data_IF_726855630857
#
_entry.id   IF_726855630857
#
_cell.length_a   1.000
_cell.length_b   1.000
_cell.length_c   1.000
_cell.angle_alpha   90.00
_cell.angle_beta   90.00
_cell.angle_gamma   90.00
#
_symmetry.space_group_name_H-M   'P 1'
#
loop_
_entity.id
_entity.type
_entity.pdbx_description
1 polymer ?
#
# COMPACT_ATOMS: atom_id res chain seq x y z
N UNK A 1 48.65 -16.90 7.70
CA UNK A 1 47.61 -18.19 7.97
C UNK A 1 46.58 -17.32 8.53
N UNK A 2 45.35 -17.48 7.99
CA UNK A 2 44.36 -16.76 8.69
C UNK A 2 43.60 -18.04 9.75
N UNK A 3 43.60 -17.74 10.86
CA UNK A 3 43.43 -18.57 12.04
C UNK A 3 42.07 -19.39 11.62
N UNK A 4 42.12 -20.79 11.70
CA UNK A 4 40.97 -21.64 11.69
C UNK A 4 39.50 -21.16 12.28
N UNK A 5 40.24 -20.53 13.08
CA UNK A 5 38.50 -20.06 14.01
C UNK A 5 37.93 -18.90 13.26
N UNK A 6 39.01 -18.04 12.82
CA UNK A 6 38.35 -16.78 11.77
C UNK A 6 37.79 -17.60 11.02
N UNK A 7 38.06 -18.26 10.24
CA UNK A 7 37.09 -19.18 8.78
C UNK A 7 36.07 -19.70 8.78
N UNK A 8 35.68 -19.95 10.59
CA UNK A 8 34.19 -20.63 10.93
C UNK A 8 33.87 -19.56 11.14
N UNK A 9 34.02 -18.77 11.87
CA UNK A 9 33.26 -17.13 12.31
C UNK A 9 32.76 -17.02 11.02
N UNK A 10 33.43 -16.82 10.06
CA UNK A 10 32.96 -16.43 8.83
C UNK A 10 32.15 -16.75 7.86
N UNK A 11 32.08 -18.36 8.22
CA UNK A 11 31.22 -19.11 7.81
C UNK A 11 29.89 -19.85 8.39
N UNK A 12 29.68 -19.36 9.46
CA UNK A 12 28.25 -18.89 10.56
C UNK A 12 27.70 -18.01 10.32
N UNK A 13 27.90 -16.23 9.57
CA UNK A 13 27.77 -15.22 9.19
C UNK A 13 26.38 -15.30 8.30
N UNK A 14 26.46 -15.89 7.57
CA UNK A 14 25.47 -16.35 6.23
C UNK A 14 24.23 -16.88 6.82
N UNK A 15 24.62 -17.98 7.59
CA UNK A 15 23.22 -19.04 8.32
C UNK A 15 22.38 -17.49 9.10
N UNK A 16 22.72 -16.81 9.73
CA UNK A 16 22.04 -15.90 10.60
C UNK A 16 21.15 -14.78 9.38
N UNK A 17 20.61 -14.37 8.45
CA UNK A 17 20.01 -13.96 7.90
C UNK A 17 18.90 -15.03 7.48
N UNK A 18 17.83 -14.80 8.30
CA UNK A 18 16.70 -15.80 7.77
C UNK A 18 15.83 -14.81 6.94
N UNK A 19 15.41 -16.23 5.93
CA UNK A 19 14.13 -15.30 4.72
C UNK A 19 12.98 -14.84 5.25
N UNK A 20 12.65 -13.80 6.07
CA UNK A 20 11.65 -13.79 6.86
C UNK A 20 10.51 -13.36 5.64
N UNK A 21 9.16 -14.24 6.01
CA UNK A 21 7.89 -14.13 4.92
C UNK A 21 6.92 -12.64 5.27
N UNK A 22 6.95 -12.14 4.60
CA UNK A 22 6.08 -10.52 4.69
C UNK A 22 5.15 -10.24 4.21
N UNK A 23 4.00 -10.12 4.68
CA UNK A 23 2.80 -9.61 4.25
C UNK A 23 3.06 -8.10 3.95
N UNK A 24 2.89 -7.16 2.86
CA UNK A 24 2.84 -5.37 3.21
C UNK A 24 1.29 -5.34 2.54
N UNK A 25 1.13 -4.53 3.37
CA UNK A 25 -1.07 -4.27 3.11
C UNK A 25 -0.67 -2.90 2.33
N UNK A 26 -1.03 -3.26 1.14
CA UNK A 26 -1.01 -2.36 0.02
C UNK A 26 -2.15 -1.39 -0.19
N UNK A 27 -2.45 -0.28 -0.02
CA UNK A 27 -3.72 0.83 -0.57
C UNK A 27 -4.12 1.07 -1.91
N UNK A 28 -4.56 0.29 -2.34
CA UNK A 28 -5.30 0.30 -4.00
C UNK A 28 -6.06 1.66 -4.25
N UNK A 29 -5.47 2.53 -4.28
CA UNK A 29 -6.33 4.13 -4.10
C UNK A 29 -5.34 4.64 -5.09
N UNK A 30 -4.34 4.58 -5.20
CA UNK A 30 -3.36 5.71 -6.11
C UNK A 30 -2.28 4.68 -6.95
N UNK A 31 -2.23 4.76 -7.65
CA UNK A 31 -0.80 4.05 -8.33
C UNK A 31 0.86 4.77 -7.90
N UNK A 32 0.87 5.64 -7.16
CA UNK A 32 1.87 6.48 -6.71
C UNK A 32 1.91 5.52 -5.38
N UNK A 33 0.98 5.28 -4.48
CA UNK A 33 1.29 4.36 -2.97
C UNK A 33 1.33 2.65 -3.37
N UNK A 34 1.19 2.68 -4.54
CA UNK A 34 1.48 1.09 -5.21
C UNK A 34 3.02 1.38 -6.01
N UNK A 35 3.05 2.31 -6.35
CA UNK A 35 4.98 2.00 -7.09
C UNK A 35 5.33 2.05 -5.76
N UNK A 36 5.10 3.17 -4.52
CA UNK A 36 6.36 3.08 -3.59
C UNK A 36 6.78 1.68 -2.91
N UNK A 37 5.38 0.76 -2.72
CA UNK A 37 5.40 -0.36 -2.01
C UNK A 37 6.02 -1.35 -2.78
N UNK A 38 5.61 -1.26 -3.83
CA UNK A 38 6.27 -2.29 -5.00
C UNK A 38 8.15 -1.72 -4.58
N UNK A 39 8.67 -0.72 -4.86
CA UNK A 39 9.59 -0.72 -4.91
C UNK A 39 10.41 -1.18 -2.98
N UNK A 40 9.40 -0.68 -2.32
CA UNK A 40 9.95 -1.54 -0.92
C UNK A 40 9.59 -3.11 -0.88
N UNK A 41 9.10 -3.64 -1.99
CA UNK A 41 8.59 -5.49 -1.88
C UNK A 41 10.11 -5.65 -2.80
N UNK A 42 10.16 -5.48 -3.54
CA UNK A 42 11.43 -5.54 -5.01
C UNK A 42 12.54 -5.39 -3.90
N UNK A 43 12.85 -4.90 -2.67
CA UNK A 43 14.40 -4.17 -2.51
C UNK A 43 14.52 -5.77 -0.98
N UNK A 44 13.21 -5.66 -0.63
CA UNK A 44 13.41 -7.10 0.36
C UNK A 44 13.13 -8.31 -0.64
N UNK A 45 12.55 -8.46 -1.27
CA UNK A 45 12.88 -9.72 -1.97
C UNK A 45 13.89 -10.04 -2.37
N UNK A 46 14.82 -8.87 -3.19
CA UNK A 46 16.27 -8.60 -3.56
C UNK A 46 17.12 -9.30 -2.44
N UNK A 47 16.86 -8.95 -1.16
CA UNK A 47 17.50 -9.07 -0.05
C UNK A 47 17.17 -10.79 0.36
N UNK A 48 16.53 -11.76 0.12
CA UNK A 48 16.13 -12.74 -0.07
C UNK A 48 14.65 -12.61 0.85
N UNK A 49 14.21 -12.26 1.30
CA UNK A 49 12.67 -12.49 2.08
C UNK A 49 11.55 -12.53 0.79
N UNK A 50 10.69 -13.68 1.17
CA UNK A 50 9.56 -14.14 0.81
C UNK A 50 8.30 -12.85 1.06
N UNK A 51 7.93 -11.70 0.06
CA UNK A 51 7.45 -10.67 -0.01
C UNK A 51 6.14 -11.21 -0.71
N UNK A 52 5.04 -11.06 0.10
CA UNK A 52 3.64 -11.05 -0.33
C UNK A 52 2.56 -9.69 -0.06
N UNK A 53 2.71 -8.71 -1.43
CA UNK A 53 1.66 -7.63 -1.21
C UNK A 53 0.26 -7.86 -1.65
N UNK A 54 -0.90 -7.49 -0.24
CA UNK A 54 -2.04 -7.45 -0.41
C UNK A 54 -2.42 -6.26 -0.82
N UNK A 55 -2.84 -6.70 -2.06
CA UNK A 55 -3.28 -4.91 -2.43
C UNK A 55 -5.10 -4.97 -2.22
N UNK A 56 -5.36 -4.25 -1.14
CA UNK A 56 -6.71 -3.78 -0.86
C UNK A 56 -6.98 -2.45 -1.46
N UNK A 57 -7.68 -3.09 -2.53
CA UNK A 57 -8.46 -1.88 -3.59
C UNK A 57 -9.99 -1.62 -2.75
N UNK A 58 -9.96 -0.13 -2.18
CA UNK A 58 -11.27 0.33 -2.46
C UNK A 58 -11.73 0.92 -3.29
N UNK A 59 -11.88 0.93 -4.84
CA UNK A 59 -12.44 1.62 -6.03
C UNK A 59 -12.42 0.18 -6.72
N UNK A 60 -13.77 0.06 -7.07
CA UNK A 60 -13.80 -0.87 -8.33
C UNK A 60 -13.44 -1.26 -9.65
N UNK A 61 -12.90 0.35 -10.18
CA UNK A 61 -12.44 0.54 -11.23
C UNK A 61 -10.75 0.99 -11.07
N UNK A 62 -9.85 0.67 -10.05
CA UNK A 62 -8.82 0.79 -9.87
C UNK A 62 -8.02 0.05 -10.65
N UNK A 63 -7.31 0.19 -11.45
CA UNK A 63 -6.09 -0.33 -12.52
C UNK A 63 -4.81 0.19 -12.52
N UNK A 64 -4.06 -1.06 -11.81
CA UNK A 64 -2.79 -1.19 -11.46
C UNK A 64 -1.68 -0.70 -12.58
N UNK A 65 -1.39 0.26 -13.21
CA UNK A 65 -0.56 0.73 -13.82
C UNK A 65 1.05 0.48 -13.72
N UNK A 66 1.46 -0.16 -12.25
CA UNK A 66 2.93 0.00 -11.95
C UNK A 66 3.36 -1.53 -12.14
N UNK A 67 4.52 -1.55 -12.71
CA UNK A 67 5.15 -2.90 -13.01
C UNK A 67 5.51 -3.34 -12.25
N UNK A 68 5.01 -4.55 -11.41
CA UNK A 68 6.00 -5.45 -10.05
C UNK A 68 6.99 -6.31 -10.54
N UNK A 69 7.76 -6.92 -10.17
CA UNK A 69 8.67 -7.78 -10.24
C UNK A 69 8.04 -8.65 -9.96
N UNK A 70 7.92 -9.91 -10.67
CA UNK A 70 7.48 -11.47 -10.67
C UNK A 70 7.47 -12.14 -9.62
N UNK A 71 8.88 -12.03 -8.94
CA UNK A 71 9.18 -12.75 -7.71
C UNK A 71 8.17 -12.36 -6.21
N UNK A 72 7.71 -11.15 -6.50
CA UNK A 72 6.22 -10.59 -5.36
C UNK A 72 5.20 -11.38 -5.49
N UNK A 73 4.80 -11.85 -5.20
CA UNK A 73 3.17 -12.48 -4.75
C UNK A 73 2.45 -11.36 -4.49
N UNK A 74 1.62 -11.25 -5.44
CA UNK A 74 0.25 -10.29 -5.39
C UNK A 74 -0.85 -10.73 -4.99
N UNK A 75 -1.57 -10.64 -4.01
CA UNK A 75 -3.07 -11.18 -3.50
C UNK A 75 -4.05 -9.89 -3.62
N UNK A 76 -5.45 -9.48 -4.13
CA UNK A 76 -5.73 -8.66 -4.38
C UNK A 76 -6.93 -9.03 -3.71
N UNK A 77 -7.20 -8.20 -2.94
CA UNK A 77 -9.11 -7.76 -2.08
C UNK A 77 -9.48 -6.37 -2.45
N UNK A 78 -10.61 -7.44 -2.57
CA UNK A 78 -11.70 -5.92 -3.46
C UNK A 78 -12.44 -5.78 -1.49
N UNK A 79 -12.26 -4.53 -1.36
CA UNK A 79 -12.63 -3.68 -0.44
C UNK A 79 -13.48 -2.76 -0.47
N UNK A 80 -13.82 -2.32 -1.90
CA UNK A 80 -15.09 -1.43 -1.87
C UNK A 80 -16.43 -1.57 -1.98
N UNK A 81 -17.20 -0.44 -1.46
CA UNK A 81 -18.22 0.05 -1.10
C UNK A 81 -18.90 0.80 -1.82
N UNK A 82 -18.78 0.03 -3.55
CA UNK A 82 -19.73 0.93 -4.75
C UNK A 82 -19.20 2.19 -4.88
N UNK A 83 -17.53 2.44 -3.97
CA UNK A 83 -17.05 3.72 -5.04
C UNK A 83 -16.06 3.60 -5.94
N UNK A 84 -16.79 4.45 -7.39
CA UNK A 84 -16.15 4.45 -8.60
C UNK A 84 -14.66 5.70 -8.37
N UNK A 85 -14.16 5.99 -8.81
CA UNK A 85 -12.62 6.69 -9.44
C UNK A 85 -13.63 7.82 -9.87
N UNK A 86 -14.60 7.54 -10.85
CA UNK A 86 -15.36 9.37 -11.00
C UNK A 86 -15.89 9.56 -9.90
N UNK A 87 -16.77 8.90 -9.36
CA UNK A 87 -17.29 9.59 -7.95
C UNK A 87 -16.41 10.49 -7.27
N UNK A 88 -15.40 9.81 -7.22
CA UNK A 88 -14.27 10.01 -5.76
C UNK A 88 -13.66 11.68 -6.68
N UNK A 89 -12.56 11.25 -8.54
CA UNK A 89 -12.60 12.70 -8.68
C UNK A 89 -13.36 13.65 -8.88
N UNK A 90 -15.15 13.60 -9.22
CA UNK A 90 -16.27 14.74 -9.08
C UNK A 90 -15.86 15.36 -7.83
N UNK A 91 -16.08 14.24 -6.62
CA UNK A 91 -16.06 14.95 -5.27
C UNK A 91 -14.70 16.23 -5.04
N UNK A 92 -14.01 15.44 -5.35
CA UNK A 92 -12.44 16.11 -4.77
C UNK A 92 -12.29 17.48 -5.75
N UNK A 93 -12.95 17.76 -7.33
CA UNK A 93 -12.59 18.54 -8.07
C UNK A 93 -13.07 19.41 -7.80
N UNK A 94 -14.19 19.34 -7.15
CA UNK A 94 -15.19 21.04 -6.27
C UNK A 94 -14.36 21.49 -5.46
N UNK A 95 -13.45 20.59 -4.36
CA UNK A 95 -12.90 21.26 -3.33
C UNK A 95 -11.48 21.91 -3.62
N UNK A 96 -10.85 20.39 -4.26
CA UNK A 96 -9.89 20.40 -3.92
C UNK A 96 -8.08 21.94 -4.53
N UNK A 97 -9.29 22.64 -5.57
CA UNK A 97 -8.21 23.73 -6.30
C UNK A 97 -9.06 24.75 -5.29
N UNK A 98 -9.82 24.99 -4.63
CA UNK A 98 -10.39 25.87 -3.86
C UNK A 98 -9.95 26.49 -2.64
N UNK A 99 -9.62 27.66 -2.09
CA UNK A 99 -8.94 27.92 -1.27
C UNK A 99 -10.24 28.26 -0.35
N UNK A 100 -10.74 27.02 0.83
CA UNK A 100 -12.11 27.22 1.29
C UNK A 100 -11.87 27.88 3.02
N UNK A 101 -12.07 28.75 3.75
CA UNK A 101 -12.23 28.52 5.10
C UNK A 101 -12.65 27.87 6.11
N UNK A 102 -12.21 27.31 6.94
CA UNK A 102 -12.67 25.96 7.97
C UNK A 102 -13.44 26.43 8.20
N UNK A 103 -14.64 27.50 8.16
CA UNK A 103 -15.44 28.00 8.90
C UNK A 103 -16.81 27.99 7.45
N UNK A 104 -16.37 27.48 6.18
CA UNK A 104 -17.10 27.35 4.82
C UNK A 104 -18.16 26.28 5.56
N UNK A 105 -18.80 26.54 5.17
CA UNK A 105 -20.22 25.12 4.97
C UNK A 105 -19.87 24.17 4.17
N UNK A 106 -19.28 24.37 3.19
CA UNK A 106 -18.99 23.32 2.21
C UNK A 106 -17.61 22.54 2.84
N UNK A 107 -16.81 22.98 3.31
CA UNK A 107 -15.40 22.26 4.33
C UNK A 107 -16.45 21.53 5.10
N UNK A 108 -16.91 22.01 6.16
CA UNK A 108 -17.82 21.10 7.04
C UNK A 108 -18.11 20.18 6.27
N UNK A 109 -19.41 20.11 5.18
CA UNK A 109 -19.82 18.96 4.52
C UNK A 109 -18.93 17.86 3.96
N UNK A 110 -18.13 18.70 3.22
CA UNK A 110 -16.94 17.51 2.71
C UNK A 110 -15.89 16.93 4.12
N UNK A 111 -16.15 17.28 5.15
CA UNK A 111 -15.14 16.37 6.23
C UNK A 111 -16.45 15.50 6.78
N UNK A 112 -17.96 16.10 7.12
CA UNK A 112 -19.02 14.75 7.00
C UNK A 112 -19.15 13.57 6.08
N UNK A 113 -19.03 14.30 5.22
CA UNK A 113 -18.31 12.95 3.65
C UNK A 113 -17.23 12.00 4.45
N UNK A 114 -16.38 12.28 4.39
CA UNK A 114 -15.23 11.98 5.02
C UNK A 114 -15.02 11.09 6.02
N UNK A 115 -16.06 11.52 7.11
CA UNK A 115 -16.36 10.99 8.97
C UNK A 115 -16.96 9.29 7.98
N UNK A 116 -17.94 10.08 7.24
CA UNK A 116 -19.22 8.77 6.68
C UNK A 116 -18.39 7.81 6.20
N UNK A 117 -17.88 7.97 4.92
CA UNK A 117 -16.83 7.25 4.63
C UNK A 117 -16.20 6.49 5.35
N UNK A 118 -14.97 6.78 6.12
CA UNK A 118 -14.32 5.59 7.02
C UNK A 118 -15.27 5.41 7.81
N UNK A 119 -16.86 5.78 8.65
CA UNK A 119 -17.44 4.73 9.28
C UNK A 119 -18.25 3.68 8.51
N UNK A 120 -18.34 3.83 7.10
CA UNK A 120 -18.64 2.91 6.35
C UNK A 120 -17.98 1.53 5.86
N UNK A 121 -16.92 2.56 5.51
CA UNK A 121 -15.72 1.33 5.46
C UNK A 121 -15.52 0.50 6.72
N UNK A 122 -15.68 1.38 8.12
CA UNK A 122 -15.56 -0.15 9.42
C UNK A 122 -16.45 -0.92 9.89
N UNK A 123 -18.04 -0.57 8.89
CA UNK A 123 -19.28 -1.30 9.25
C UNK A 123 -19.74 -2.07 7.94
N UNK A 124 -18.73 -2.06 7.26
CA UNK A 124 -18.77 -3.63 5.93
C UNK A 124 -18.69 -5.03 6.57
N UNK A 125 -19.67 -5.62 7.17
CA UNK A 125 -20.19 -6.87 7.66
C UNK A 125 -21.11 -7.55 6.46
#
# INVERSE_FOLDING_TARGET
MIPLCALFLTALLPSCSSAYKMALFVPGIANSQVLFSSRVAETLTKAGHDVTMIMINSLEDFEIKVKIMKEVKIYAVNASFGLTKRIMEERHSKVIYKDLSIWDTRFRENLKQATDFLTMACRSE
#
